data_IF_597916790654
#
_entry.id   IF_597916790654
#
_cell.length_a   1.000
_cell.length_b   1.000
_cell.length_c   1.000
_cell.angle_alpha   90.00
_cell.angle_beta   90.00
_cell.angle_gamma   90.00
#
_symmetry.space_group_name_H-M   'P 1'
#
loop_
_entity.id
_entity.type
_entity.pdbx_description
1 polymer ?
#
# COMPACT_ATOMS: atom_id res chain seq x y z
N UNK A 1 -21.51 14.16 -69.27
CA UNK A 1 -23.01 14.55 -68.73
C UNK A 1 -23.48 13.46 -68.57
N UNK A 2 -23.78 13.03 -67.64
CA UNK A 2 -24.94 12.51 -66.78
C UNK A 2 -24.82 12.21 -65.07
N UNK A 3 -25.37 12.84 -64.43
CA UNK A 3 -25.13 12.83 -62.74
C UNK A 3 -25.73 11.54 -62.39
N UNK A 4 -25.12 10.55 -61.76
CA UNK A 4 -26.16 9.29 -60.91
C UNK A 4 -26.02 9.54 -59.70
N UNK A 5 -27.83 10.21 -59.17
CA UNK A 5 -28.22 9.82 -58.12
C UNK A 5 -28.13 8.75 -56.80
N UNK A 6 -26.99 8.62 -55.96
CA UNK A 6 -27.04 7.71 -55.21
C UNK A 6 -28.34 8.15 -53.69
N UNK A 7 -29.30 6.71 -53.73
CA UNK A 7 -30.33 6.62 -52.40
C UNK A 7 -29.89 6.23 -51.67
N UNK A 8 -30.10 7.00 -50.41
CA UNK A 8 -29.83 6.86 -48.88
C UNK A 8 -30.74 5.58 -48.34
N UNK A 9 -30.13 5.06 -47.93
CA UNK A 9 -30.64 3.27 -47.12
C UNK A 9 -31.58 4.11 -46.35
N UNK A 10 -32.47 3.75 -45.87
CA UNK A 10 -33.36 3.95 -44.64
C UNK A 10 -32.80 3.17 -42.93
N UNK A 11 -33.47 4.36 -42.42
CA UNK A 11 -33.37 4.33 -40.93
C UNK A 11 -33.30 2.86 -40.22
N UNK A 12 -32.41 2.32 -39.39
CA UNK A 12 -32.37 1.30 -38.51
C UNK A 12 -33.31 1.53 -37.53
N UNK A 13 -34.31 0.72 -36.94
CA UNK A 13 -35.26 0.90 -35.54
C UNK A 13 -34.08 0.95 -34.60
N UNK A 14 -34.94 1.58 -33.79
CA UNK A 14 -34.17 1.92 -32.38
C UNK A 14 -34.09 0.62 -31.49
N UNK A 15 -33.07 0.57 -30.53
CA UNK A 15 -33.13 -0.44 -29.53
C UNK A 15 -33.57 -0.63 -28.84
N UNK A 16 -34.35 -1.81 -28.85
CA UNK A 16 -35.23 -1.89 -27.60
C UNK A 16 -34.58 -2.04 -25.74
N UNK A 17 -35.50 -1.59 -25.14
CA UNK A 17 -34.88 -1.44 -23.97
C UNK A 17 -35.12 -2.52 -23.39
N UNK A 18 -34.17 -2.75 -22.97
CA UNK A 18 -33.56 -4.39 -22.13
C UNK A 18 -34.08 -3.80 -20.93
N UNK A 19 -35.14 -4.51 -20.13
CA UNK A 19 -35.36 -4.48 -18.90
C UNK A 19 -34.04 -4.77 -17.59
N UNK A 20 -33.59 -3.61 -16.62
CA UNK A 20 -32.61 -3.66 -15.66
C UNK A 20 -32.83 -5.03 -15.36
N UNK A 21 -32.12 -6.03 -15.16
CA UNK A 21 -32.28 -6.75 -13.85
C UNK A 21 -32.21 -6.37 -12.46
N UNK A 22 -33.33 -7.12 -11.99
CA UNK A 22 -33.26 -6.29 -10.29
C UNK A 22 -32.44 -6.54 -9.53
N UNK A 23 -31.69 -5.72 -8.40
CA UNK A 23 -31.00 -4.85 -7.93
C UNK A 23 -30.93 -6.53 -6.57
N UNK A 24 -29.79 -7.31 -7.06
CA UNK A 24 -29.51 -8.59 -6.14
C UNK A 24 -29.08 -7.77 -4.09
N UNK A 25 -29.77 -8.91 -3.73
CA UNK A 25 -30.03 -7.84 -2.20
C UNK A 25 -28.98 -7.70 -1.80
N UNK A 26 -28.46 -6.21 -0.71
CA UNK A 26 -27.53 -5.92 -0.57
C UNK A 26 -26.46 -7.22 0.34
N UNK A 27 -25.25 -7.49 0.71
CA UNK A 27 -24.81 -8.88 1.63
C UNK A 27 -24.67 -8.60 2.89
N UNK A 28 -25.82 -9.35 3.61
CA UNK A 28 -26.17 -9.09 4.74
C UNK A 28 -24.44 -8.42 6.10
N UNK A 29 -24.46 -7.99 6.45
CA UNK A 29 -24.06 -7.08 7.49
C UNK A 29 -23.13 -8.33 8.30
N UNK A 30 -22.12 -8.90 8.01
CA UNK A 30 -21.10 -9.94 8.59
C UNK A 30 -20.88 -8.93 9.82
N UNK A 31 -21.64 -8.43 11.20
CA UNK A 31 -21.03 -7.83 12.58
C UNK A 31 -19.72 -8.74 13.02
N UNK A 32 -18.52 -8.13 13.21
CA UNK A 32 -17.74 -7.87 14.04
C UNK A 32 -18.32 -8.63 15.14
N UNK A 33 -17.63 -10.49 15.51
CA UNK A 33 -18.20 -10.27 16.91
C UNK A 33 -18.23 -9.63 18.01
N UNK A 34 -19.24 -9.34 19.15
CA UNK A 34 -19.78 -8.54 20.12
C UNK A 34 -17.72 -8.63 20.81
N UNK A 35 -17.63 -9.47 21.09
CA UNK A 35 -15.84 -9.79 22.08
C UNK A 35 -15.13 -9.53 21.62
N UNK A 36 -14.99 -9.04 20.22
CA UNK A 36 -14.08 -8.15 19.30
C UNK A 36 -13.88 -6.71 19.83
N UNK A 37 -14.46 -6.38 20.56
CA UNK A 37 -14.23 -4.89 20.43
C UNK A 37 -13.71 -4.11 22.29
N UNK A 38 -13.44 -3.15 22.37
CA UNK A 38 -13.24 -2.74 23.50
C UNK A 38 -14.48 -1.92 24.48
N UNK A 39 -14.61 -2.00 25.41
CA UNK A 39 -15.77 -1.25 26.26
C UNK A 39 -16.09 -0.10 25.86
N UNK A 40 -15.23 0.82 25.22
CA UNK A 40 -15.65 2.05 24.35
C UNK A 40 -16.15 1.69 22.89
N UNK A 41 -16.42 0.39 22.86
CA UNK A 41 -17.39 -0.10 21.05
C UNK A 41 -15.65 -0.24 19.90
N UNK A 42 -14.73 0.48 20.17
CA UNK A 42 -13.92 0.24 19.65
C UNK A 42 -13.05 -1.31 19.45
N UNK A 43 -12.95 -1.55 18.38
CA UNK A 43 -12.37 -2.68 17.45
C UNK A 43 -11.20 -3.39 18.13
N UNK A 44 -11.14 -4.28 18.17
CA UNK A 44 -9.80 -4.44 19.23
C UNK A 44 -8.86 -5.12 17.83
N UNK A 45 -7.67 -4.70 17.83
CA UNK A 45 -6.43 -4.79 17.01
C UNK A 45 -6.54 -6.70 17.13
N UNK A 46 -5.99 -7.02 16.15
CA UNK A 46 -5.46 -8.59 16.17
C UNK A 46 -4.77 -8.91 17.30
N UNK A 47 -4.68 -10.05 18.27
CA UNK A 47 -3.85 -10.49 18.86
C UNK A 47 -2.20 -11.65 18.07
N UNK A 48 -3.02 -11.73 17.68
CA UNK A 48 -2.02 -12.82 16.97
C UNK A 48 -1.50 -12.59 14.98
N UNK A 49 -0.50 -13.00 15.24
CA UNK A 49 -0.34 -13.27 13.15
C UNK A 49 -1.60 -14.00 12.49
N UNK A 50 -2.03 -15.16 12.48
CA UNK A 50 -3.04 -15.67 12.37
C UNK A 50 -4.31 -14.96 12.38
N UNK A 51 -4.93 -14.45 13.47
CA UNK A 51 -5.96 -13.58 13.67
C UNK A 51 -5.71 -12.57 12.46
N UNK A 52 -4.94 -11.67 12.57
CA UNK A 52 -4.87 -10.64 11.59
C UNK A 52 -4.87 -10.74 9.86
N UNK A 53 -4.08 -12.61 9.36
CA UNK A 53 -4.02 -12.90 8.52
C UNK A 53 -5.92 -13.22 7.97
N UNK A 54 -6.64 -14.33 9.03
CA UNK A 54 -7.56 -14.51 9.33
C UNK A 54 -8.69 -13.25 8.81
N UNK A 55 -8.97 -11.93 9.54
CA UNK A 55 -9.36 -11.29 9.48
C UNK A 55 -9.84 -10.24 8.18
N UNK A 56 -7.86 -10.21 7.52
CA UNK A 56 -8.12 -9.76 6.12
C UNK A 56 -8.50 -10.68 5.08
N UNK A 57 -8.40 -12.02 5.31
CA UNK A 57 -9.00 -13.17 4.21
C UNK A 57 -10.46 -13.05 4.84
N UNK A 58 -11.06 -12.88 5.17
CA UNK A 58 -12.55 -12.81 5.50
C UNK A 58 -13.19 -11.79 5.08
N UNK A 59 -12.62 -10.40 4.90
CA UNK A 59 -12.91 -8.87 4.44
C UNK A 59 -12.71 -8.98 2.55
N UNK A 60 -11.86 -9.77 2.58
CA UNK A 60 -11.24 -9.81 0.69
C UNK A 60 -12.00 -9.76 -0.56
N UNK A 61 -13.01 -10.64 -0.35
CA UNK A 61 -14.10 -10.76 -1.05
C UNK A 61 -15.18 -9.26 -0.84
N UNK A 62 -15.47 -8.88 0.41
CA UNK A 62 -16.37 -8.06 -0.13
C UNK A 62 -15.34 -6.53 -0.17
N UNK A 63 -14.17 -6.64 -0.22
CA UNK A 63 -13.23 -5.33 -0.49
C UNK A 63 -13.35 -5.27 -1.99
N UNK A 64 -13.19 -6.36 -2.58
CA UNK A 64 -13.15 -7.39 -3.93
C UNK A 64 -14.63 -6.68 -5.00
N UNK A 65 -15.82 -6.57 -4.22
CA UNK A 65 -16.91 -5.81 -4.84
C UNK A 65 -17.25 -4.26 -4.98
N UNK A 66 -15.95 -3.39 -4.07
CA UNK A 66 -15.56 -1.92 -4.50
C UNK A 66 -14.37 -1.75 -5.38
N UNK A 67 -13.69 -3.45 -6.14
CA UNK A 67 -12.56 -2.68 -6.84
C UNK A 67 -12.82 -1.74 -8.07
N UNK A 68 -13.82 -2.04 -8.64
CA UNK A 68 -14.29 -1.45 -10.03
C UNK A 68 -14.81 -0.29 -9.31
N UNK A 69 -15.29 0.00 -8.30
CA UNK A 69 -15.64 1.50 -7.81
C UNK A 69 -14.33 2.56 -7.66
N UNK A 70 -13.67 1.68 -7.51
CA UNK A 70 -12.34 2.07 -6.23
C UNK A 70 -11.30 2.92 -7.68
N UNK A 71 -11.43 1.92 -8.94
CA UNK A 71 -10.83 2.63 -10.13
C UNK A 71 -11.28 3.63 -10.43
N UNK A 72 -12.97 3.33 -10.26
CA UNK A 72 -13.14 4.94 -11.65
C UNK A 72 -13.65 6.05 -10.69
N UNK A 73 -13.29 6.20 -9.21
CA UNK A 73 -13.03 7.10 -7.97
C UNK A 73 -11.90 7.61 -7.99
N UNK A 74 -10.62 6.92 -8.64
CA UNK A 74 -9.25 7.27 -8.63
C UNK A 74 -9.40 7.20 -6.66
N UNK A 75 -9.81 6.79 -6.03
CA UNK A 75 -9.62 6.46 -4.57
C UNK A 75 -10.63 5.53 -4.05
N UNK A 76 -10.45 4.94 -2.79
CA UNK A 76 -11.05 3.81 -2.26
C UNK A 76 -12.41 4.53 -1.68
N UNK A 77 -13.90 4.37 -2.04
CA UNK A 77 -15.22 4.20 -1.24
C UNK A 77 -15.09 4.36 0.43
N UNK A 78 -15.65 5.26 0.93
CA UNK A 78 -15.49 5.26 2.29
C UNK A 78 -15.24 4.11 3.10
N UNK A 79 -16.66 3.32 2.54
CA UNK A 79 -17.14 1.76 2.72
C UNK A 79 -15.56 0.68 3.06
N UNK A 80 -15.14 0.93 1.99
CA UNK A 80 -14.11 0.02 2.11
C UNK A 80 -12.98 0.23 3.11
N UNK A 81 -12.75 1.73 3.24
CA UNK A 81 -11.63 2.28 4.22
C UNK A 81 -12.72 1.46 5.52
N UNK A 82 -13.87 2.04 5.79
CA UNK A 82 -14.45 1.67 6.93
C UNK A 82 -14.00 -0.32 7.66
N UNK A 83 -14.05 -0.78 6.36
CA UNK A 83 -13.87 -2.29 6.65
C UNK A 83 -12.80 -2.83 6.74
N UNK A 84 -11.45 -2.13 6.57
CA UNK A 84 -10.04 -1.42 7.04
C UNK A 84 -9.87 -1.23 8.45
N UNK A 85 -10.83 -0.43 8.69
CA UNK A 85 -10.85 0.53 10.19
C UNK A 85 -11.24 -0.78 10.84
N UNK A 86 -12.46 -1.23 10.75
CA UNK A 86 -13.44 -2.12 11.97
C UNK A 86 -12.25 -3.49 11.99
N UNK A 87 -11.86 -4.11 10.84
CA UNK A 87 -10.54 -4.75 10.86
C UNK A 87 -9.22 -4.39 11.66
N UNK A 88 -8.84 -3.31 11.91
CA UNK A 88 -7.76 -2.45 12.30
C UNK A 88 -6.87 -3.24 11.64
N UNK A 89 -6.93 -3.08 10.53
CA UNK A 89 -5.49 -3.80 9.30
C UNK A 89 -4.38 -2.86 9.43
N UNK A 90 -4.84 -1.24 9.61
CA UNK A 90 -4.13 -0.30 9.14
C UNK A 90 -2.85 -0.61 10.71
N UNK A 91 -3.27 -1.42 11.71
CA UNK A 91 -2.68 -0.90 13.19
C UNK A 91 -1.98 -1.92 13.40
N UNK A 92 -1.53 -3.37 12.20
CA UNK A 92 -1.01 -4.49 11.92
C UNK A 92 0.49 -4.41 13.13
N UNK A 93 1.22 -3.26 12.30
CA UNK A 93 2.51 -2.72 12.78
C UNK A 93 2.47 -1.58 13.74
N UNK A 94 1.32 -0.89 14.26
CA UNK A 94 1.32 0.11 15.60
C UNK A 94 1.86 -1.06 16.56
N UNK A 95 2.45 -0.12 17.87
CA UNK A 95 2.98 -0.90 18.96
C UNK A 95 1.93 -0.88 19.61
N UNK A 96 2.08 -2.57 20.24
CA UNK A 96 0.75 -2.58 21.11
C UNK A 96 0.11 -1.54 22.65
N UNK A 97 1.30 -0.84 23.16
CA UNK A 97 1.28 0.75 24.07
C UNK A 97 0.68 1.70 23.33
N UNK A 98 0.71 1.53 22.47
CA UNK A 98 -0.46 2.50 21.32
C UNK A 98 -1.51 1.87 20.80
N UNK A 99 -1.95 0.70 21.92
CA UNK A 99 -3.43 0.05 20.87
C UNK A 99 -3.47 -0.65 19.50
N UNK A 100 -1.77 -0.87 19.15
CA UNK A 100 -2.26 -1.65 17.73
C UNK A 100 -1.99 -2.83 18.24
N UNK A 101 -1.80 -3.81 16.91
CA UNK A 101 -1.38 -5.25 16.94
C UNK A 101 0.27 -5.30 17.63
N UNK A 102 0.65 -4.74 16.88
CA UNK A 102 2.16 -4.88 17.32
C UNK A 102 2.85 -6.15 16.79
N UNK A 103 2.39 -6.45 15.63
CA UNK A 103 2.70 -7.62 14.88
C UNK A 103 4.06 -7.40 14.13
N UNK A 104 4.53 -8.40 13.39
CA UNK A 104 6.08 -8.31 12.76
C UNK A 104 5.73 -8.00 11.24
N UNK A 105 6.80 -7.69 10.11
CA UNK A 105 6.37 -7.80 9.07
C UNK A 105 5.95 -8.82 8.08
N UNK A 106 5.56 -9.91 8.54
CA UNK A 106 5.19 -11.27 7.93
C UNK A 106 3.82 -11.10 7.93
N UNK A 107 3.04 -10.85 9.36
CA UNK A 107 1.94 -10.26 8.59
C UNK A 107 1.60 -8.99 8.49
N UNK A 108 2.84 -8.06 8.05
CA UNK A 108 2.34 -6.82 7.14
C UNK A 108 1.95 -7.52 5.48
N UNK A 109 2.52 -8.62 5.08
CA UNK A 109 3.12 -8.87 3.99
C UNK A 109 1.87 -10.11 3.58
N UNK A 110 1.68 -10.64 4.42
CA UNK A 110 0.64 -11.80 4.11
C UNK A 110 -1.34 -10.79 3.91
N UNK A 111 -1.02 -9.89 5.39
CA UNK A 111 -1.93 -9.62 5.25
C UNK A 111 -2.80 -8.79 4.33
N UNK A 112 -1.27 -8.22 3.59
CA UNK A 112 -1.37 -7.10 2.17
C UNK A 112 -1.85 -8.18 1.14
N UNK A 113 -1.37 -9.34 0.97
CA UNK A 113 -1.66 -10.49 -0.08
C UNK A 113 -2.81 -10.99 0.43
N UNK A 114 -3.77 -11.04 1.11
CA UNK A 114 -5.06 -11.48 1.19
C UNK A 114 -6.26 -10.53 1.29
N UNK A 115 -5.92 -8.77 1.03
CA UNK A 115 -6.70 -8.56 0.74
C UNK A 115 -6.48 -7.90 -0.94
N UNK A 116 -5.59 -8.04 -1.21
CA UNK A 116 -4.67 -7.54 -2.75
C UNK A 116 -5.21 -8.82 -3.46
N UNK A 117 -5.62 -9.82 -3.13
CA UNK A 117 -7.05 -10.86 -3.78
C UNK A 117 -7.83 -10.18 -4.49
N UNK A 118 -8.52 -9.35 -3.40
CA UNK A 118 -10.02 -8.97 -3.73
C UNK A 118 -9.68 -7.37 -4.57
N UNK A 119 -8.68 -6.52 -4.03
CA UNK A 119 -8.80 -5.45 -4.35
C UNK A 119 -6.79 -4.60 -4.45
N UNK A 120 -6.26 -4.66 -5.22
CA UNK A 120 -4.86 -4.43 -5.25
C UNK A 120 -4.89 -3.03 -4.78
N UNK A 121 -5.78 -2.09 -5.38
CA UNK A 121 -5.17 -0.23 -4.44
C UNK A 121 -5.69 -1.11 -2.86
N UNK A 122 -6.83 -1.41 -2.39
CA UNK A 122 -6.84 -1.65 -1.10
C UNK A 122 -5.63 -2.34 -0.20
N UNK A 123 -5.14 -3.30 -0.72
CA UNK A 123 -3.60 -4.01 -0.66
C UNK A 123 -2.51 -2.91 -0.56
N UNK A 124 -2.85 -2.07 -1.40
CA UNK A 124 -1.31 -1.09 -1.72
C UNK A 124 -1.67 -0.21 -0.57
N UNK A 125 -2.79 0.55 -0.11
CA UNK A 125 -2.88 1.10 0.71
C UNK A 125 -2.63 0.92 2.11
N UNK A 126 -3.46 -0.14 2.35
CA UNK A 126 -2.74 -0.80 3.71
C UNK A 126 -0.97 -1.43 3.87
N UNK A 127 -0.59 -1.85 2.72
CA UNK A 127 0.39 -1.59 2.88
C UNK A 127 1.37 -0.25 3.37
N UNK A 128 1.33 0.60 2.81
CA UNK A 128 1.98 2.12 2.49
C UNK A 128 1.28 3.07 4.62
N UNK A 129 0.16 2.54 4.33
CA UNK A 129 -0.72 3.83 5.86
C UNK A 129 0.15 2.81 6.89
N UNK A 130 -0.48 1.27 6.84
CA UNK A 130 -0.16 0.11 8.19
C UNK A 130 1.48 0.59 8.16
N UNK A 131 2.29 0.46 7.54
CA UNK A 131 3.80 0.20 7.12
C UNK A 131 4.01 1.80 7.82
N UNK A 132 3.35 2.58 7.62
CA UNK A 132 4.22 3.99 8.42
C UNK A 132 3.43 3.99 9.50
N UNK A 133 2.97 3.35 10.37
CA UNK A 133 2.93 3.24 12.30
C UNK A 133 3.79 2.91 12.71
N UNK A 134 4.68 2.20 11.80
CA UNK A 134 6.16 1.62 12.22
C UNK A 134 7.35 2.48 11.76
N UNK A 135 7.17 3.59 11.01
CA UNK A 135 7.77 5.13 10.97
C UNK A 135 7.56 6.04 11.87
N UNK A 136 5.82 6.42 12.01
CA UNK A 136 5.67 6.71 13.31
C UNK A 136 6.17 6.16 14.25
N UNK A 137 6.45 5.11 14.92
CA UNK A 137 6.66 4.58 16.20
C UNK A 137 7.95 4.79 16.38
N UNK A 138 9.04 5.07 15.28
CA UNK A 138 10.22 6.08 15.71
C UNK A 138 10.67 7.01 15.85
N UNK A 139 8.88 8.16 16.51
CA UNK A 139 9.31 9.35 16.21
C UNK A 139 9.50 10.09 18.25
N UNK A 140 9.84 10.82 18.59
CA UNK A 140 9.41 11.26 19.96
C UNK A 140 8.42 11.09 20.60
N UNK A 141 8.25 10.81 21.87
CA UNK A 141 6.85 10.47 22.55
C UNK A 141 5.52 11.22 22.39
N UNK A 142 6.09 12.63 22.26
CA UNK A 142 4.87 13.48 21.91
C UNK A 142 4.27 13.66 20.79
N UNK A 143 4.95 13.15 19.42
CA UNK A 143 4.70 12.93 18.43
C UNK A 143 3.60 11.25 18.59
N UNK A 144 4.35 10.26 18.73
CA UNK A 144 3.44 9.25 18.99
C UNK A 144 2.65 9.51 19.61
N UNK A 145 1.89 10.22 21.02
CA UNK A 145 0.51 10.49 21.67
C UNK A 145 -0.12 11.18 20.41
N UNK A 146 0.07 12.19 19.66
CA UNK A 146 -0.50 12.71 19.19
C UNK A 146 -1.64 12.16 17.81
N UNK A 147 -0.39 11.53 17.27
CA UNK A 147 -0.55 10.20 16.06
C UNK A 147 -1.44 8.98 16.47
N UNK A 148 -1.49 8.38 17.65
CA UNK A 148 -2.06 7.57 18.17
C UNK A 148 -2.93 7.73 19.28
N UNK A 149 -3.18 8.96 19.21
CA UNK A 149 -4.67 9.19 20.24
C UNK A 149 -5.70 8.93 19.58
N UNK A 150 -5.84 8.29 18.33
CA UNK A 150 -7.23 7.71 17.70
C UNK A 150 -6.82 6.48 17.68
N UNK A 151 -7.64 5.34 17.60
CA UNK A 151 -7.46 3.81 17.05
C UNK A 151 -7.59 3.66 15.65
N UNK A 152 -6.88 3.28 15.11
CA UNK A 152 -6.66 2.77 13.35
C UNK A 152 -6.74 4.28 12.53
N UNK A 153 -5.42 4.73 13.49
CA UNK A 153 -4.82 6.22 12.75
C UNK A 153 -4.56 6.26 10.92
N UNK A 154 -4.45 6.92 10.04
CA UNK A 154 -4.26 6.30 9.22
C UNK A 154 -3.00 7.08 8.29
N UNK A 155 -1.62 7.07 8.19
CA UNK A 155 -0.86 7.82 7.98
C UNK A 155 0.21 7.92 6.55
N UNK A 156 0.26 8.47 6.14
CA UNK A 156 0.41 8.65 4.42
C UNK A 156 1.79 8.90 4.43
N UNK A 157 2.55 8.46 3.45
CA UNK A 157 4.05 8.91 3.26
C UNK A 157 4.12 9.60 1.94
N UNK A 158 5.45 10.64 2.08
CA UNK A 158 5.97 11.08 1.01
C UNK A 158 7.48 11.21 1.16
N UNK A 159 8.53 10.28 1.06
CA UNK A 159 9.43 10.43 1.17
C UNK A 159 10.64 11.26 0.97
N UNK A 160 9.94 11.95 0.19
CA UNK A 160 10.71 13.38 -0.45
C UNK A 160 10.37 14.44 -1.05
N UNK A 161 10.00 15.54 -0.13
CA UNK A 161 9.73 16.56 -0.65
C UNK A 161 10.49 17.64 -1.88
N UNK A 162 9.53 17.96 -2.72
CA UNK A 162 10.68 19.09 -3.46
C UNK A 162 9.86 20.44 -3.39
N UNK A 163 10.85 21.61 -2.85
CA UNK A 163 10.92 22.38 -2.54
C UNK A 163 12.58 23.16 -2.00
N UNK A 164 12.27 24.27 -1.22
CA UNK A 164 13.72 24.80 -0.58
C UNK A 164 13.93 24.37 0.77
N UNK A 165 15.01 23.71 1.53
CA UNK A 165 15.04 23.27 2.57
C UNK A 165 14.38 24.00 3.25
N UNK A 166 13.63 23.37 4.80
CA UNK A 166 13.05 24.06 5.62
C UNK A 166 13.56 24.70 6.66
N UNK A 167 13.25 25.80 7.00
CA UNK A 167 14.08 26.92 7.60
C UNK A 167 14.26 26.79 9.30
N UNK A 168 15.37 26.30 9.60
CA UNK A 168 15.08 26.22 11.50
C UNK A 168 14.50 27.47 11.75
N UNK A 169 14.01 26.93 13.20
CA UNK A 169 12.84 28.93 13.58
C UNK A 169 13.17 27.84 15.15
N UNK A 170 12.67 29.07 16.18
CA UNK A 170 12.68 29.14 17.30
C UNK A 170 11.37 27.84 17.42
N UNK A 171 11.75 26.75 18.14
CA UNK A 171 11.01 25.08 18.63
C UNK A 171 10.38 24.31 17.05
N UNK A 172 11.26 24.55 15.92
CA UNK A 172 10.52 23.56 15.15
C UNK A 172 11.49 23.69 13.71
N UNK A 173 10.77 23.80 12.64
CA UNK A 173 11.02 24.27 11.08
C UNK A 173 9.79 24.93 10.92
N UNK A 174 10.01 25.65 10.00
CA UNK A 174 8.83 26.35 9.02
C UNK A 174 9.07 25.57 7.30
N UNK A 175 7.78 25.38 7.00
CA UNK A 175 8.37 24.58 5.85
C UNK A 175 7.33 25.82 4.74
N UNK A 176 7.80 25.96 3.55
CA UNK A 176 7.16 27.18 3.00
C UNK A 176 7.85 26.63 1.52
N UNK A 177 6.18 26.50 0.45
CA UNK A 177 6.19 26.35 -0.74
C UNK A 177 6.88 24.89 -1.18
N UNK A 178 6.58 23.93 -0.41
CA UNK A 178 6.98 22.20 -0.76
C UNK A 178 6.09 21.81 -1.38
N UNK A 179 6.11 20.78 -2.24
CA UNK A 179 5.25 20.08 -2.75
C UNK A 179 5.83 18.15 -3.08
N UNK A 180 4.73 17.47 -2.77
CA UNK A 180 5.43 16.00 -2.96
C UNK A 180 4.39 15.62 -3.98
N UNK A 181 4.66 14.59 -4.65
CA UNK A 181 4.11 13.52 -5.48
C UNK A 181 3.71 12.19 -5.40
N UNK A 182 2.78 11.00 -5.83
CA UNK A 182 2.56 9.77 -5.54
C UNK A 182 2.60 9.87 -3.78
N UNK A 183 1.51 10.43 -3.31
CA UNK A 183 1.10 9.87 -1.78
C UNK A 183 -0.10 9.34 -1.59
N UNK A 184 0.19 7.82 -1.58
CA UNK A 184 -0.90 7.08 -1.55
C UNK A 184 -2.15 7.28 0.05
N UNK A 185 -3.19 7.50 -0.71
CA UNK A 185 -4.35 7.18 0.51
C UNK A 185 -4.08 8.85 1.00
N UNK A 186 -3.82 9.79 0.59
CA UNK A 186 -3.76 10.90 0.85
C UNK A 186 -5.24 11.56 1.29
N UNK A 187 -6.14 11.18 0.31
CA UNK A 187 -7.45 11.65 0.49
C UNK A 187 -7.99 10.51 1.93
N UNK A 188 -7.52 9.70 2.58
CA UNK A 188 -7.99 9.18 3.61
C UNK A 188 -7.09 9.45 4.77
N UNK A 189 -5.73 9.93 4.71
CA UNK A 189 -4.67 10.31 5.61
C UNK A 189 -5.35 11.65 6.70
N UNK A 190 -5.14 10.96 7.81
CA UNK A 190 -5.13 12.54 9.12
C UNK A 190 -3.46 12.94 9.12
N UNK A 191 -2.38 11.66 9.06
CA UNK A 191 -0.73 12.24 9.11
C UNK A 191 -0.12 11.82 7.75
N UNK A 192 0.90 13.19 7.44
CA UNK A 192 2.08 12.48 6.26
C UNK A 192 3.17 12.56 7.06
N UNK A 193 4.05 11.70 6.87
CA UNK A 193 5.05 11.47 7.23
C UNK A 193 6.26 11.74 5.71
N UNK A 194 6.25 13.00 5.74
CA UNK A 194 6.95 13.68 4.92
C UNK A 194 8.67 13.62 5.19
N UNK A 195 9.86 13.45 3.73
CA UNK A 195 11.05 13.76 3.94
C UNK A 195 11.19 14.76 3.69
N UNK A 196 12.13 16.08 4.41
CA UNK A 196 12.38 16.96 3.70
C UNK A 196 13.63 17.37 4.27
N UNK A 197 14.80 18.24 3.36
CA UNK A 197 15.74 18.95 3.29
C UNK A 197 15.90 19.93 4.70
N UNK A 198 16.73 19.87 5.91
CA UNK A 198 16.28 20.92 6.85
C UNK A 198 17.67 20.47 7.67
N UNK A 199 18.27 22.02 7.76
CA UNK A 199 19.83 22.01 9.00
C UNK A 199 19.39 21.33 10.06
N UNK A 200 19.68 21.18 10.81
CA UNK A 200 20.42 20.34 12.10
C UNK A 200 20.30 21.34 13.08
N UNK A 201 20.93 22.33 12.75
CA UNK A 201 21.26 23.18 13.32
C UNK A 201 21.58 24.84 12.83
N UNK A 202 20.74 26.17 13.24
CA UNK A 202 21.19 26.96 13.02
C UNK A 202 22.46 27.30 11.81
N UNK A 203 22.59 27.19 10.50
CA UNK A 203 23.78 27.09 9.60
C UNK A 203 24.42 25.76 8.99
N UNK A 204 23.70 25.22 9.76
CA UNK A 204 24.33 24.06 9.38
C UNK A 204 24.27 23.41 8.33
N UNK A 205 24.97 22.74 7.18
CA UNK A 205 24.52 22.04 6.08
C UNK A 205 23.23 21.64 6.07
N UNK A 206 21.81 21.50 5.15
CA UNK A 206 20.84 20.88 5.20
C UNK A 206 21.17 19.05 5.14
N UNK A 207 20.07 18.23 5.96
CA UNK A 207 20.11 17.26 5.66
C UNK A 207 18.70 16.64 5.31
N UNK A 208 18.33 15.13 5.34
CA UNK A 208 17.11 14.41 5.01
C UNK A 208 16.51 14.23 6.39
N UNK A 209 15.50 14.89 6.98
CA UNK A 209 14.90 14.92 8.39
C UNK A 209 13.53 13.75 7.76
N UNK A 210 12.25 13.40 8.38
CA UNK A 210 11.26 12.79 8.74
C UNK A 210 10.32 13.84 9.36
N UNK A 211 9.33 14.62 8.81
CA UNK A 211 8.14 15.29 9.12
C UNK A 211 6.91 14.68 9.62
N UNK A 212 6.58 14.87 10.48
CA UNK A 212 5.31 14.70 10.82
C UNK A 212 3.99 15.91 10.36
N UNK A 213 3.33 15.71 9.39
CA UNK A 213 2.76 16.88 8.64
C UNK A 213 1.10 16.70 9.45
N UNK A 214 -0.05 16.90 9.46
CA UNK A 214 -1.10 17.17 9.53
C UNK A 214 -1.87 17.29 8.15
N UNK A 215 -2.80 16.08 7.66
CA UNK A 215 -3.11 16.18 6.29
C UNK A 215 -4.01 17.22 5.87
N UNK A 216 -5.03 17.75 7.21
CA UNK A 216 -5.46 18.95 6.34
C UNK A 216 -4.94 20.28 6.59
N UNK A 217 -3.63 20.19 6.48
CA UNK A 217 -2.49 21.52 6.42
C UNK A 217 -2.14 21.40 5.42
N UNK A 218 -2.30 20.66 4.35
CA UNK A 218 -1.86 20.43 2.88
C UNK A 218 -2.59 20.24 1.83
N UNK A 219 -2.69 21.13 0.77
CA UNK A 219 -3.12 20.96 -0.24
C UNK A 219 -3.63 19.71 -1.10
N UNK A 220 -4.09 19.26 -1.77
CA UNK A 220 -4.17 18.17 -3.17
C UNK A 220 -4.04 18.73 -3.95
N UNK A 221 -3.81 18.20 -5.07
CA UNK A 221 -3.64 17.99 -6.31
C UNK A 221 -4.58 17.15 -7.20
N UNK A 222 -5.62 17.11 -8.35
CA UNK A 222 -6.30 16.05 -8.76
C UNK A 222 -5.11 15.69 -9.78
N UNK A 223 -4.08 14.85 -9.77
CA UNK A 223 -3.21 14.97 -10.93
C UNK A 223 -2.98 12.69 -10.89
N UNK A 224 -3.54 12.21 -10.08
CA UNK A 224 -3.92 10.78 -10.29
C UNK A 224 -4.57 10.49 -11.25
N UNK A 225 -4.16 10.60 -12.87
CA UNK A 225 -4.57 9.99 -13.72
C UNK A 225 -3.80 8.62 -14.61
N UNK A 226 -3.90 7.82 -13.82
CA UNK A 226 -3.11 6.58 -14.10
C UNK A 226 -3.35 5.01 -14.83
N UNK A 227 -2.50 4.43 -15.64
CA UNK A 227 -3.10 3.27 -16.15
C UNK A 227 -3.87 2.15 -15.26
N UNK A 228 -3.08 1.99 -13.79
CA UNK A 228 -3.81 1.03 -12.77
C UNK A 228 -2.95 1.84 -11.53
N UNK A 229 -3.95 0.75 -10.36
CA UNK A 229 -3.85 1.20 -8.89
C UNK A 229 -4.35 2.44 -8.64
N UNK A 230 -5.72 3.12 -9.69
CA UNK A 230 -5.96 4.18 -9.65
C UNK A 230 -6.59 4.15 -8.45
N UNK A 231 -7.42 3.31 -7.60
CA UNK A 231 -8.07 3.32 -5.99
C UNK A 231 -7.40 3.61 -4.84
N UNK A 232 -5.81 3.57 -5.15
CA UNK A 232 -4.98 4.26 -4.27
C UNK A 232 -4.93 6.01 -3.78
N UNK A 233 -5.49 6.43 -4.78
CA UNK A 233 -5.66 8.30 -4.85
C UNK A 233 -4.41 8.72 -4.41
N UNK A 234 -3.04 8.15 -4.96
CA UNK A 234 -1.54 8.42 -4.89
C UNK A 234 -1.62 9.92 -5.40
N UNK A 235 -2.49 10.64 -5.18
CA UNK A 235 -2.17 12.25 -5.67
C UNK A 235 -0.85 13.30 -4.98
N UNK A 236 -0.94 14.27 -5.74
CA UNK A 236 0.36 15.02 -5.24
C UNK A 236 -0.64 16.35 -4.50
N UNK A 237 0.65 17.06 -3.97
CA UNK A 237 0.01 17.97 -2.85
C UNK A 237 1.23 18.88 -2.26
N UNK A 238 0.75 20.16 -1.99
CA UNK A 238 1.22 21.11 -1.41
C UNK A 238 1.29 21.41 0.02
N UNK A 239 3.05 21.94 0.31
CA UNK A 239 2.55 22.73 1.95
C UNK A 239 2.58 23.61 1.15
N UNK A 240 1.71 25.11 1.55
CA UNK A 240 1.66 26.51 1.63
C UNK A 240 2.85 27.06 2.60
N UNK A 241 2.60 26.98 3.82
CA UNK A 241 3.27 27.44 4.80
C UNK A 241 2.93 26.14 6.31
N UNK A 242 3.89 25.99 6.78
CA UNK A 242 3.60 25.19 8.11
C UNK A 242 4.79 25.64 8.79
N UNK A 243 4.56 25.38 10.41
CA UNK A 243 5.34 25.24 11.19
C UNK A 243 5.17 24.16 11.75
N UNK A 244 6.62 23.19 11.52
CA UNK A 244 6.45 21.58 12.25
C UNK A 244 7.26 21.85 14.08
N UNK A 245 6.46 21.62 15.07
CA UNK A 245 7.28 21.36 15.92
C UNK A 245 8.44 20.65 16.33
N UNK A 246 9.75 20.90 17.03
CA UNK A 246 10.51 20.00 17.30
C UNK A 246 10.42 18.43 17.45
N UNK A 247 9.47 18.04 18.32
CA UNK A 247 8.95 16.95 18.57
C UNK A 247 8.44 16.20 17.34
N UNK A 248 7.55 16.79 16.44
CA UNK A 248 7.43 15.92 15.13
C UNK A 248 8.32 15.97 13.75
N UNK A 249 9.83 15.95 14.30
CA UNK A 249 11.08 16.27 13.52
C UNK A 249 11.70 14.68 13.61
N UNK A 250 12.34 14.26 12.95
CA UNK A 250 13.09 12.59 12.92
C UNK A 250 14.49 12.92 11.83
N UNK A 251 15.64 13.24 12.18
CA UNK A 251 16.89 12.78 11.62
C UNK A 251 16.56 11.46 10.56
N UNK A 252 16.40 11.70 9.52
CA UNK A 252 16.16 10.07 8.12
C UNK A 252 17.33 8.90 9.12
N UNK A 253 18.61 8.96 9.35
CA UNK A 253 19.52 8.81 9.72
C UNK A 253 18.98 7.56 10.87
N UNK A 254 18.19 8.34 11.55
CA UNK A 254 17.43 7.91 13.12
C UNK A 254 16.72 6.52 12.53
N UNK A 255 16.40 6.25 11.37
CA UNK A 255 15.56 4.86 11.22
C UNK A 255 16.69 3.92 11.01
N UNK A 256 18.18 3.88 10.18
CA UNK A 256 18.99 3.19 10.61
C UNK A 256 19.43 2.28 11.97
N UNK A 257 19.49 1.12 11.93
CA UNK A 257 19.71 0.47 12.83
C UNK A 257 21.14 0.38 13.81
N UNK A 258 21.17 0.45 14.67
CA UNK A 258 22.26 1.08 15.67
C UNK A 258 22.71 2.31 15.59
N UNK A 259 21.56 3.49 15.03
CA UNK A 259 21.59 4.27 15.59
C UNK A 259 20.80 4.93 17.12
N UNK A 260 21.48 5.71 17.48
CA UNK A 260 20.84 6.09 18.70
C UNK A 260 19.95 6.58 18.80
N UNK A 261 18.53 6.31 19.34
CA UNK A 261 17.35 6.56 19.16
C UNK A 261 17.17 7.29 20.25
N UNK A 262 17.36 8.77 20.24
CA UNK A 262 16.95 9.78 21.27
C UNK A 262 15.86 9.66 22.29
N UNK A 263 14.81 9.12 21.71
CA UNK A 263 13.48 9.01 22.10
C UNK A 263 12.87 7.55 22.48
N UNK A 264 13.42 6.65 22.28
CA UNK A 264 13.52 5.46 23.15
C UNK A 264 12.42 4.55 22.12
N UNK A 265 13.08 3.81 21.23
CA UNK A 265 12.57 2.94 20.25
C UNK A 265 11.37 1.75 21.14
N UNK A 266 11.17 1.38 20.36
CA UNK A 266 10.00 -0.42 20.96
C UNK A 266 11.04 -0.80 21.17
N UNK A 267 11.47 -2.17 22.03
CA UNK A 267 12.14 -3.01 22.31
C UNK A 267 11.88 -4.22 21.27
N UNK A 268 11.00 -4.52 20.43
CA UNK A 268 10.32 -5.64 20.40
C UNK A 268 10.85 -5.50 18.79
N UNK A 269 10.91 -6.99 18.45
CA UNK A 269 11.74 -7.22 17.01
C UNK A 269 11.40 -6.58 15.99
N UNK A 270 10.27 -6.42 15.33
CA UNK A 270 9.74 -5.62 14.31
C UNK A 270 10.46 -3.82 14.25
N UNK A 271 10.63 -3.47 15.66
CA UNK A 271 10.93 -1.98 15.06
C UNK A 271 12.77 -1.60 15.48
N UNK A 272 13.18 -3.11 15.43
CA UNK A 272 14.51 -2.80 15.67
C UNK A 272 15.10 -3.59 13.90
N UNK A 273 14.19 -3.73 13.12
CA UNK A 273 14.55 -4.12 12.04
C UNK A 273 14.81 -2.68 11.13
N UNK A 274 15.67 -3.12 10.38
CA UNK A 274 16.18 -1.57 9.15
C UNK A 274 14.94 -1.43 8.01
N UNK A 275 14.91 -0.12 8.72
CA UNK A 275 13.69 0.14 7.27
C UNK A 275 14.06 -0.08 5.77
N UNK A 276 15.35 0.28 5.77
CA UNK A 276 15.53 0.37 3.93
C UNK A 276 15.57 -1.21 3.63
N UNK A 277 14.86 -2.10 4.94
CA UNK A 277 15.18 -3.42 4.33
C UNK A 277 13.67 -3.93 4.69
N UNK A 278 13.11 -3.78 5.35
CA UNK A 278 11.76 -3.93 5.44
C UNK A 278 10.53 -3.06 5.19
N UNK A 279 10.57 -1.95 5.05
CA UNK A 279 9.92 -0.74 4.68
C UNK A 279 8.86 -1.00 3.68
N UNK A 280 9.40 -1.50 2.65
CA UNK A 280 8.65 -2.26 1.11
C UNK A 280 8.56 -3.72 1.44
N UNK A 281 8.56 -4.73 2.33
CA UNK A 281 8.20 -6.03 1.94
C UNK A 281 6.89 -6.05 1.84
N UNK A 282 6.39 -5.55 2.28
CA UNK A 282 4.41 -5.44 2.51
C UNK A 282 3.81 -5.50 0.83
N UNK A 283 4.56 -4.54 0.24
CA UNK A 283 4.39 -3.90 -1.34
C UNK A 283 4.59 -4.90 -2.00
N UNK A 284 4.98 -6.14 -1.88
CA UNK A 284 5.57 -7.78 -2.34
C UNK A 284 3.86 -7.86 -2.07
N UNK A 285 3.41 -8.36 -0.95
CA UNK A 285 1.84 -8.83 -1.29
C UNK A 285 1.08 -8.26 -1.87
N UNK A 286 1.01 -6.92 -2.48
CA UNK A 286 -0.10 -6.19 -3.37
C UNK A 286 0.19 -7.25 -4.89
N UNK A 287 1.43 -7.59 -5.54
CA UNK A 287 2.08 -8.29 -6.48
C UNK A 287 1.66 -9.99 -5.91
N UNK A 288 1.94 -10.58 -4.79
CA UNK A 288 1.88 -11.87 -4.74
C UNK A 288 0.02 -12.05 -4.52
N UNK A 289 -1.02 -11.15 -4.19
CA UNK A 289 -2.46 -11.06 -4.25
C UNK A 289 -3.26 -11.16 -5.72
N UNK A 290 -2.45 -9.73 -6.16
CA UNK A 290 -2.64 -9.54 -7.46
C UNK A 290 -2.37 -11.22 -8.51
N UNK A 291 -1.56 -11.64 -8.37
CA UNK A 291 -1.13 -12.77 -8.88
C UNK A 291 -2.03 -14.08 -8.98
N UNK A 292 -2.67 -13.87 -7.16
CA UNK A 292 -3.49 -15.08 -6.94
C UNK A 292 -4.69 -14.99 -7.62
N UNK A 293 -5.36 -13.34 -7.69
CA UNK A 293 -6.70 -12.96 -8.09
C UNK A 293 -6.62 -13.09 -10.15
N UNK A 294 -5.55 -12.82 -10.52
CA UNK A 294 -5.03 -13.45 -11.68
C UNK A 294 -5.53 -14.82 -11.58
N UNK A 295 -5.00 -16.03 -11.35
CA UNK A 295 -5.13 -17.05 -11.18
C UNK A 295 -6.55 -17.89 -11.11
N UNK A 296 -6.80 -17.22 -9.91
CA UNK A 296 -8.77 -17.50 -9.41
C UNK A 296 -9.23 -16.86 -10.49
N UNK A 297 -9.16 -16.00 -11.43
CA UNK A 297 -10.03 -15.56 -12.37
C UNK A 297 -10.41 -16.39 -14.09
N UNK A 298 -8.56 -16.64 -14.14
CA UNK A 298 -8.38 -17.74 -15.32
C UNK A 298 -9.21 -18.93 -14.77
N UNK A 299 -8.93 -19.62 -13.89
CA UNK A 299 -9.73 -20.95 -13.35
C UNK A 299 -10.72 -20.85 -13.47
N UNK A 300 -11.73 -19.77 -13.11
CA UNK A 300 -13.11 -19.56 -13.04
C UNK A 300 -13.63 -19.52 -14.49
N UNK A 301 -12.69 -19.02 -15.71
CA UNK A 301 -13.05 -18.46 -17.08
C UNK A 301 -13.43 -19.76 -17.85
N UNK A 302 -14.30 -19.41 -18.89
CA UNK A 302 -14.32 -20.11 -19.94
C UNK A 302 -12.66 -21.08 -20.57
N UNK A 303 -11.88 -19.74 -20.83
CA UNK A 303 -10.30 -19.81 -21.35
C UNK A 303 -9.62 -20.84 -20.16
N UNK A 304 -9.90 -21.04 -19.09
CA UNK A 304 -9.35 -21.95 -18.15
C UNK A 304 -8.96 -23.20 -18.80
N UNK A 305 -9.89 -23.62 -19.55
CA UNK A 305 -9.31 -25.04 -20.46
C UNK A 305 -7.97 -24.73 -21.29
N UNK A 306 -7.31 -23.67 -21.81
CA UNK A 306 -6.61 -23.34 -22.76
C UNK A 306 -4.80 -23.42 -21.94
N UNK A 307 -4.58 -24.38 -22.41
CA UNK A 307 -2.83 -24.75 -22.29
C UNK A 307 -2.08 -23.86 -21.46
N UNK A 308 -2.29 -22.85 -20.10
CA UNK A 308 -2.04 -22.63 -19.31
C UNK A 308 -1.24 -23.11 -18.19
N UNK A 309 -0.33 -23.40 -17.70
CA UNK A 309 0.24 -24.25 -16.69
C UNK A 309 -0.03 -23.99 -15.13
N UNK A 310 -1.57 -23.50 -14.68
CA UNK A 310 -2.10 -23.07 -13.49
C UNK A 310 -0.68 -23.44 -12.35
N UNK A 311 -0.34 -24.99 -12.47
CA UNK A 311 0.06 -25.44 -11.44
C UNK A 311 1.48 -24.98 -11.43
N UNK A 312 2.22 -24.81 -12.54
CA UNK A 312 3.36 -24.13 -12.49
C UNK A 312 3.35 -22.85 -12.31
N UNK A 313 2.69 -21.83 -12.32
CA UNK A 313 2.65 -20.55 -11.92
C UNK A 313 2.25 -20.20 -10.55
N UNK A 314 1.27 -21.12 -9.81
CA UNK A 314 0.84 -21.42 -8.26
C UNK A 314 2.24 -21.22 -7.92
N UNK A 315 2.71 -22.34 -8.45
CA UNK A 315 3.89 -22.74 -7.57
C UNK A 315 5.22 -21.36 -7.64
N UNK A 316 5.55 -20.98 -8.47
CA UNK A 316 5.69 -19.35 -8.54
C UNK A 316 5.75 -18.74 -7.72
N UNK A 317 4.66 -18.01 -7.23
CA UNK A 317 3.85 -17.56 -6.35
C UNK A 317 3.66 -17.84 -5.20
N UNK A 318 3.93 -19.12 -4.78
CA UNK A 318 4.17 -19.91 -3.69
C UNK A 318 5.41 -20.18 -3.21
N UNK A 319 6.41 -20.12 -3.99
CA UNK A 319 7.76 -20.05 -4.13
C UNK A 319 8.49 -18.80 -3.63
N UNK A 320 8.46 -17.36 -4.29
CA UNK A 320 8.18 -16.19 -3.83
C UNK A 320 7.66 -15.72 -2.27
N UNK A 321 6.71 -16.21 -2.40
CA UNK A 321 5.97 -15.80 -0.60
C UNK A 321 7.01 -16.57 0.24
N UNK A 322 7.83 -17.85 0.44
CA UNK A 322 8.00 -18.57 0.91
C UNK A 322 9.37 -17.74 1.08
N UNK A 323 10.35 -17.32 0.02
CA UNK A 323 11.31 -16.43 0.01
C UNK A 323 11.29 -15.76 0.87
N UNK A 324 10.57 -14.69 0.66
CA UNK A 324 10.46 -13.48 1.69
C UNK A 324 9.85 -13.98 2.92
N UNK A 325 9.59 -14.56 3.19
CA UNK A 325 8.75 -15.23 4.73
C UNK A 325 10.03 -15.83 5.50
N UNK A 326 11.27 -16.45 4.53
CA UNK A 326 12.41 -16.63 5.05
C UNK A 326 13.27 -15.85 5.47
N UNK A 327 13.90 -14.77 4.37
CA UNK A 327 14.33 -13.73 4.42
C UNK A 327 13.98 -12.58 5.91
N UNK A 328 12.04 -12.32 6.20
CA UNK A 328 11.92 -11.85 7.34
C UNK A 328 12.49 -12.38 8.76
N UNK A 329 12.56 -13.98 8.58
CA UNK A 329 12.78 -14.78 9.78
C UNK A 329 14.89 -14.78 10.05
N UNK A 330 15.03 -14.87 8.71
CA UNK A 330 16.90 -14.52 8.81
C UNK A 330 17.05 -13.07 8.97
N UNK A 331 16.55 -12.12 9.48
CA UNK A 331 16.43 -10.51 9.63
C UNK A 331 16.25 -10.70 11.10
N UNK A 332 14.91 -11.23 11.51
CA UNK A 332 14.36 -11.39 12.68
C UNK A 332 15.41 -12.16 13.59
N UNK A 333 16.13 -13.19 13.05
CA UNK A 333 16.86 -13.79 13.77
C UNK A 333 18.50 -13.24 14.06
N UNK A 334 18.94 -12.03 13.21
CA UNK A 334 20.37 -11.70 13.14
C UNK A 334 20.56 -11.05 14.54
N UNK A 335 21.90 -11.71 14.97
CA UNK A 335 22.40 -11.21 15.93
C UNK A 335 23.19 -9.38 15.68
N UNK A 336 23.08 -9.04 14.42
CA UNK A 336 23.16 -7.32 14.42
C UNK A 336 21.80 -7.00 13.79
N UNK A 337 21.73 -5.74 14.89
CA UNK A 337 20.38 -4.79 14.96
C UNK A 337 20.63 -4.61 13.70
N UNK A 338 19.36 -4.93 13.27
CA UNK A 338 18.49 -4.35 11.73
C UNK A 338 19.23 -5.06 10.61
N UNK A 339 19.83 -6.51 11.13
CA UNK A 339 20.29 -7.62 10.06
C UNK A 339 21.77 -7.05 9.44
N UNK A 340 22.63 -8.10 8.81
CA UNK A 340 24.03 -7.71 8.50
C UNK A 340 23.61 -6.55 7.26
N UNK A 341 24.86 -6.18 6.44
CA UNK A 341 24.73 -5.61 5.03
C UNK A 341 24.20 -6.55 4.13
N UNK A 342 24.18 -7.89 4.10
CA UNK A 342 24.02 -8.80 2.88
C UNK A 342 22.84 -9.50 3.20
N UNK A 343 22.15 -9.43 4.37
CA UNK A 343 20.67 -10.00 4.78
C UNK A 343 20.12 -8.85 4.54
N UNK A 344 20.47 -7.42 4.47
CA UNK A 344 19.32 -6.21 3.90
C UNK A 344 19.55 -6.36 2.56
N UNK A 345 20.81 -6.94 1.91
CA UNK A 345 20.77 -6.79 0.75
C UNK A 345 20.25 -7.47 -0.39
N UNK A 346 20.06 -9.27 0.30
CA UNK A 346 19.47 -10.39 -0.17
C UNK A 346 17.93 -9.65 0.32
N UNK A 347 17.26 -9.38 1.13
CA UNK A 347 15.78 -8.81 1.24
C UNK A 347 15.58 -7.74 0.18
N UNK A 348 16.05 -7.04 -0.03
CA UNK A 348 15.44 -6.01 -1.11
C UNK A 348 15.71 -6.21 -2.68
N UNK A 349 16.71 -7.58 -2.94
CA UNK A 349 16.91 -8.10 -3.86
C UNK A 349 15.42 -9.25 -3.99
N UNK A 350 15.44 -9.73 -3.00
CA UNK A 350 14.19 -11.05 -3.44
C UNK A 350 13.22 -9.97 -2.95
N UNK A 351 12.51 -9.27 -2.73
CA UNK A 351 11.43 -8.32 -2.81
C UNK A 351 11.05 -8.30 -4.43
N UNK A 352 12.49 -7.47 -4.97
CA UNK A 352 12.32 -7.13 -6.58
C UNK A 352 11.91 -8.21 -7.40
N UNK A 353 12.89 -9.78 -7.23
CA UNK A 353 12.32 -10.66 -7.92
C UNK A 353 11.09 -11.32 -7.41
N UNK A 354 10.90 -11.02 -6.28
CA UNK A 354 8.82 -11.85 -6.35
C UNK A 354 8.49 -10.98 -6.88
N UNK A 355 8.19 -9.56 -6.94
CA UNK A 355 7.09 -8.86 -7.57
C UNK A 355 7.47 -9.10 -9.01
N UNK A 356 8.85 -9.11 -9.59
CA UNK A 356 8.96 -9.72 -10.90
C UNK A 356 8.41 -10.81 -11.26
N UNK A 357 8.75 -11.56 -10.65
CA UNK A 357 7.72 -13.13 -10.83
C UNK A 357 6.61 -13.21 -10.89
N UNK A 358 5.77 -12.66 -9.72
CA UNK A 358 4.14 -12.27 -9.66
C UNK A 358 3.62 -11.56 -10.49
N UNK A 359 4.69 -10.32 -11.19
CA UNK A 359 4.11 -9.60 -12.13
C UNK A 359 3.97 -10.47 -13.40
N UNK A 360 4.91 -11.26 -13.76
CA UNK A 360 4.93 -11.86 -15.10
C UNK A 360 3.84 -13.32 -15.12
N UNK A 361 3.55 -13.98 -13.73
CA UNK A 361 2.64 -14.59 -13.79
C UNK A 361 1.13 -13.96 -14.01
N UNK A 362 0.73 -12.44 -14.17
CA UNK A 362 0.01 -11.94 -14.15
C UNK A 362 -0.15 -11.79 -15.43
N UNK A 363 0.76 -11.47 -16.03
CA UNK A 363 0.93 -10.82 -17.57
C UNK A 363 0.77 -12.27 -18.37
N UNK A 364 1.39 -13.77 -18.25
CA UNK A 364 0.93 -14.88 -18.26
C UNK A 364 -0.62 -15.13 -18.70
N UNK A 365 -1.28 -14.98 -17.49
CA UNK A 365 -2.74 -15.19 -17.82
C UNK A 365 -3.51 -14.63 -18.36
N UNK A 366 -3.31 -12.82 -18.43
CA UNK A 366 -3.40 -11.81 -19.19
C UNK A 366 -3.60 -12.24 -21.02
N UNK A 367 -2.41 -12.81 -21.16
CA UNK A 367 -2.06 -13.20 -22.72
C UNK A 367 -2.96 -14.11 -23.12
N UNK A 368 -3.10 -15.27 -22.15
CA UNK A 368 -4.03 -16.52 -22.29
C UNK A 368 -5.68 -16.37 -21.88
N UNK A 369 -6.32 -15.02 -21.41
CA UNK A 369 -7.41 -14.90 -21.40
C UNK A 369 -7.88 -14.84 -22.81
N UNK A 370 -6.98 -14.38 -24.06
CA UNK A 370 -8.36 -14.33 -25.34
C UNK A 370 -8.77 -12.35 -25.19
N UNK A 371 -9.66 -12.72 -26.46
CA UNK A 371 -9.90 -11.56 -26.89
C UNK A 371 -10.91 -10.36 -25.59
N UNK A 372 -11.66 -11.25 -25.08
CA UNK A 372 -12.45 -10.60 -24.10
C UNK A 372 -11.87 -9.89 -22.84
N UNK A 373 -10.46 -10.24 -22.61
CA UNK A 373 -9.69 -9.71 -21.63
C UNK A 373 -9.99 -8.09 -21.55
N UNK A 374 -9.60 -7.51 -23.13
CA UNK A 374 -9.82 -6.26 -23.44
C UNK A 374 -11.05 -5.19 -22.77
N UNK A 375 -12.07 -5.99 -22.60
CA UNK A 375 -13.15 -5.10 -21.89
C UNK A 375 -12.97 -4.15 -21.11
N UNK A 376 -13.75 -3.03 -20.14
CA UNK A 376 -13.18 -2.45 -19.19
C UNK A 376 -14.05 -3.21 -17.83
N UNK A 377 -15.01 -4.14 -18.27
CA UNK A 377 -15.49 -4.95 -16.69
C UNK A 377 -14.93 -6.17 -16.61
N UNK A 378 -14.04 -6.26 -17.63
CA UNK A 378 -12.70 -7.93 -17.15
C UNK A 378 -12.22 -7.73 -16.13
N UNK A 379 -12.54 -8.55 -15.23
CA UNK A 379 -11.51 -8.31 -13.64
C UNK A 379 -9.89 -8.72 -14.07
N UNK A 380 -9.38 -9.68 -14.95
CA UNK A 380 -8.12 -9.74 -15.33
C UNK A 380 -7.66 -8.48 -16.02
N UNK A 381 -8.12 -7.93 -16.51
CA UNK A 381 -7.84 -6.18 -17.04
C UNK A 381 -7.38 -5.53 -16.22
N UNK A 382 -8.45 -5.51 -15.38
CA UNK A 382 -8.64 -4.58 -13.75
C UNK A 382 -6.77 -4.80 -13.36
N UNK A 383 -6.83 -6.75 -12.73
CA UNK A 383 -6.02 -6.60 -12.13
C UNK A 383 -4.27 -7.06 -12.60
N UNK A 384 -4.76 -6.91 -13.97
CA UNK A 384 -2.93 -6.82 -14.85
C UNK A 384 -3.17 -5.46 -14.92
N UNK A 385 -3.66 -4.52 -15.06
CA UNK A 385 -3.28 -3.03 -15.65
C UNK A 385 -2.61 -2.43 -14.17
N UNK A 386 -3.53 -2.77 -12.39
CA UNK A 386 -2.73 -2.93 -11.38
C UNK A 386 -1.45 -3.25 -10.94
N UNK A 387 -1.24 -4.82 -11.04
CA UNK A 387 0.35 -5.33 -10.85
C UNK A 387 1.11 -4.58 -11.92
N UNK A 388 0.96 -4.86 -13.18
CA UNK A 388 1.72 -3.76 -13.91
C UNK A 388 2.35 -2.38 -13.56
N UNK A 389 0.94 -1.43 -12.79
CA UNK A 389 1.49 -0.47 -12.31
C UNK A 389 2.39 -0.30 -10.93
N UNK A 390 1.72 -1.49 -10.10
CA UNK A 390 2.69 -1.48 -8.47
C UNK A 390 4.39 -1.68 -9.32
N UNK A 391 4.09 -2.79 -10.11
CA UNK A 391 5.47 -3.01 -10.54
C UNK A 391 6.95 -2.02 -10.85
N UNK A 392 5.98 -0.68 -11.28
CA UNK A 392 7.17 0.80 -11.47
C UNK A 392 7.71 1.04 -10.44
N UNK A 393 6.77 0.82 -9.24
CA UNK A 393 8.16 0.85 -7.44
C UNK A 393 9.02 1.00 -7.82
N UNK A 394 9.92 1.63 -7.44
CA UNK A 394 11.67 1.30 -7.67
C UNK A 394 12.07 0.19 -6.55
N UNK A 395 11.40 -0.23 -5.47
CA UNK A 395 11.42 -1.23 -4.85
C UNK A 395 11.47 -2.77 -5.98
N UNK A 396 10.46 -2.60 -7.13
CA UNK A 396 10.52 -3.98 -8.06
C UNK A 396 11.88 -4.09 -9.07
N UNK A 397 12.72 -3.05 -9.05
CA UNK A 397 13.40 -2.86 -10.12
C UNK A 397 14.47 -3.85 -9.51
N UNK A 398 15.22 -4.97 -10.37
CA UNK A 398 15.67 -5.99 -10.15
C UNK A 398 17.31 -5.36 -10.95
N UNK A 399 17.26 -4.16 -11.57
CA UNK A 399 18.23 -3.57 -12.13
C UNK A 399 19.42 -3.06 -10.69
N UNK A 400 18.39 -1.99 -10.10
CA UNK A 400 18.47 -1.44 -8.87
C UNK A 400 19.30 -2.33 -7.82
N UNK A 401 18.70 -3.42 -7.51
CA UNK A 401 18.39 -4.36 -6.05
C UNK A 401 19.42 -5.66 -6.74
N UNK A 402 20.13 -6.12 -7.81
CA UNK A 402 20.59 -7.19 -8.11
C UNK A 402 21.61 -7.29 -8.25
N UNK A 403 22.39 -6.24 -8.51
CA UNK A 403 23.65 -5.73 -8.76
C UNK A 403 24.52 -5.94 -7.19
N UNK A 404 25.39 -7.15 -7.31
CA UNK A 404 26.57 -7.38 -6.03
C UNK A 404 26.79 -5.93 -6.04
N UNK A 405 27.33 -5.61 -4.86
CA UNK A 405 27.77 -4.67 -4.52
C UNK A 405 29.56 -4.63 -4.80
N UNK A 406 29.86 -4.34 -5.66
CA UNK A 406 31.68 -4.66 -6.23
C UNK A 406 32.26 -4.00 -4.75
#
# INVERSE_FOLDING_TARGET
>A
MTAATASVPATAPAPTTASVPATAPAPTTASVPADARRPDGVPRPAASHDEAVAAARAIAPRLGAYAAEADRLRTLPAEAVRLLDDARLFDVLTPRVWGGGGLGFATALLTTEELSRGCASVGWLRAVMGGNTWTVAQFPVEARQEVFSAPSTRVALQLRLSGPPARRVPGGYLLRGMWGRFCSGIDHAEWIVAGVSAPAAPGAAPEPHLMLLPQERTVGIDDWHTSGLRGTGSRSFTVPELLVPDHRVLPLSALDPGSPSPHGRPRTTPYRMAFAAVGTVALAGVLLGAARAALDAYAGSPSGASGLDVSALTATVDTARAMLLADLDTLAASSTPGGTPEERARMRRDIAYAGTRCREVVNAVYEASGSAVIYDDAPVQRIWRDANAAAQHPTFDLRRWGATPS
#
